data_IF_943087641863
#
_entry.id   IF_943087641863
#
_cell.length_a   1.000
_cell.length_b   1.000
_cell.length_c   1.000
_cell.angle_alpha   90.00
_cell.angle_beta   90.00
_cell.angle_gamma   90.00
#
_symmetry.space_group_name_H-M   'P 1'
#
loop_
_entity.id
_entity.type
_entity.pdbx_description
1 polymer ?
#
# COMPACT_ATOMS: atom_id res chain seq x y z
N UNK A 1 17.99 1.85 7.51
CA UNK A 1 17.14 0.56 8.14
C UNK A 1 15.98 0.81 8.88
N UNK A 2 15.21 1.64 8.23
CA UNK A 2 13.73 2.22 8.44
C UNK A 2 13.20 2.32 7.26
N UNK A 3 13.60 1.81 5.90
CA UNK A 3 13.05 1.76 5.07
C UNK A 3 11.71 0.74 4.12
N UNK A 4 11.60 -0.21 5.29
CA UNK A 4 10.27 -1.40 5.28
C UNK A 4 9.79 -1.94 5.84
N UNK A 5 9.22 -1.07 6.15
CA UNK A 5 7.58 -1.03 7.16
C UNK A 5 6.54 0.31 6.83
N UNK A 6 6.19 0.11 5.75
CA UNK A 6 5.37 1.58 5.10
C UNK A 6 3.89 1.09 5.62
N UNK A 7 3.78 -0.50 5.58
CA UNK A 7 2.46 -0.73 5.39
C UNK A 7 1.70 -1.94 6.71
N UNK A 8 2.24 -1.73 7.70
CA UNK A 8 1.77 -2.21 9.44
C UNK A 8 0.49 -1.46 9.78
N UNK A 9 -0.01 -0.73 8.84
CA UNK A 9 -1.28 0.37 9.38
C UNK A 9 -2.37 -0.52 9.05
N UNK A 10 -2.24 -1.70 8.99
CA UNK A 10 -3.66 -2.77 8.64
C UNK A 10 -3.93 -3.37 10.12
N UNK A 11 -3.04 -3.85 11.03
CA UNK A 11 -2.89 -4.24 12.39
C UNK A 11 -3.69 -3.12 13.02
N UNK A 12 -3.40 -1.67 13.28
CA UNK A 12 -4.26 -0.57 13.66
C UNK A 12 -5.28 -0.34 13.08
N UNK A 13 -5.76 -0.59 12.31
CA UNK A 13 -6.95 -0.43 11.45
C UNK A 13 -8.08 -1.67 11.71
N UNK A 14 -7.57 -2.60 11.98
CA UNK A 14 -8.21 -4.34 12.71
C UNK A 14 -8.67 -3.55 14.21
N UNK A 15 -7.24 -3.33 14.70
CA UNK A 15 -7.98 -3.09 16.01
C UNK A 15 -8.95 -1.43 15.87
N UNK A 16 -9.08 -0.58 15.52
CA UNK A 16 -9.55 0.27 15.76
C UNK A 16 -11.32 -0.86 15.37
N UNK A 17 -11.24 -1.26 14.04
CA UNK A 17 -12.33 -2.39 13.46
C UNK A 17 -13.29 -2.76 14.14
N UNK A 18 -12.48 -4.11 15.03
CA UNK A 18 -12.86 -4.66 16.40
C UNK A 18 -13.85 -3.76 17.59
N UNK A 19 -12.64 -2.87 18.01
CA UNK A 19 -13.75 -2.35 19.24
C UNK A 19 -14.91 -1.53 18.77
N UNK A 20 -14.85 -0.61 17.57
CA UNK A 20 -16.01 -0.08 16.85
C UNK A 20 -16.74 -0.73 16.16
N UNK A 21 -16.79 -2.14 16.54
CA UNK A 21 -17.98 -3.02 15.87
C UNK A 21 -17.79 -3.10 14.15
N UNK A 22 -16.85 -2.45 13.40
CA UNK A 22 -16.88 -1.81 12.34
C UNK A 22 -17.95 -1.42 11.33
N UNK A 23 -17.95 -0.25 12.06
CA UNK A 23 -18.99 0.95 11.74
C UNK A 23 -18.12 1.68 10.74
N UNK A 24 -18.96 2.31 9.73
CA UNK A 24 -17.78 2.35 8.54
C UNK A 24 -16.88 3.74 9.01
N UNK A 25 -18.33 4.83 9.73
CA UNK A 25 -17.74 5.98 10.67
C UNK A 25 -16.68 6.23 11.16
N UNK A 26 -16.30 5.02 11.81
CA UNK A 26 -15.70 5.47 13.13
C UNK A 26 -13.91 5.37 12.99
N UNK A 27 -13.40 4.63 11.53
CA UNK A 27 -11.80 4.09 12.00
C UNK A 27 -11.75 5.17 9.98
N UNK A 28 -11.64 6.53 10.16
CA UNK A 28 -11.14 6.80 8.88
C UNK A 28 -10.16 6.97 8.55
N UNK A 29 -9.46 7.76 9.62
CA UNK A 29 -7.89 8.23 9.55
C UNK A 29 -6.81 6.73 9.23
N UNK A 30 -7.05 5.94 10.16
CA UNK A 30 -6.76 4.27 9.51
C UNK A 30 -6.77 3.96 8.65
N UNK A 31 -8.08 3.95 8.70
CA UNK A 31 -8.45 3.43 6.51
C UNK A 31 -7.49 4.18 5.57
N UNK A 32 -7.66 5.58 5.78
CA UNK A 32 -7.19 6.26 4.45
C UNK A 32 -5.73 5.70 4.80
N UNK A 33 -5.34 6.65 5.96
CA UNK A 33 -3.41 6.27 6.30
C UNK A 33 -3.05 4.73 5.33
N UNK A 34 -4.00 3.82 6.21
CA UNK A 34 -3.61 2.09 5.42
C UNK A 34 -3.85 2.20 3.71
N UNK A 35 -4.60 2.43 2.76
CA UNK A 35 -5.07 2.99 1.82
C UNK A 35 -4.29 3.61 0.81
N UNK A 36 -3.60 5.04 1.71
CA UNK A 36 -2.13 5.35 1.01
C UNK A 36 -1.03 4.61 1.04
N UNK A 37 -0.98 3.65 1.80
CA UNK A 37 0.24 2.77 1.61
C UNK A 37 0.21 1.68 0.67
N UNK A 38 -0.87 1.82 0.62
CA UNK A 38 -1.36 0.41 -0.79
C UNK A 38 -1.11 1.08 -1.85
N UNK A 39 -1.67 2.15 -2.17
CA UNK A 39 -1.21 3.36 -3.07
C UNK A 39 -0.10 3.42 -3.56
N UNK A 40 0.61 3.72 -2.50
CA UNK A 40 2.28 3.98 -2.66
C UNK A 40 2.90 2.96 -3.37
N UNK A 41 2.41 1.50 -2.76
CA UNK A 41 3.16 0.56 -3.28
C UNK A 41 2.61 0.00 -4.50
N UNK A 42 1.38 -0.06 -4.79
CA UNK A 42 0.85 -0.19 -6.03
C UNK A 42 1.66 0.80 -7.30
N UNK A 43 1.96 1.87 -6.99
CA UNK A 43 2.34 3.00 -8.16
C UNK A 43 4.16 2.63 -8.30
N UNK A 44 4.71 2.19 -6.59
CA UNK A 44 6.24 1.78 -7.05
C UNK A 44 6.30 0.44 -7.89
N UNK A 45 5.41 -0.73 -7.32
CA UNK A 45 5.46 -2.01 -8.14
C UNK A 45 4.67 -1.62 -9.77
N UNK A 46 4.18 -0.70 -10.35
CA UNK A 46 4.42 0.02 -12.07
C UNK A 46 5.01 0.51 -12.20
N UNK A 47 6.20 1.18 -11.87
CA UNK A 47 6.74 1.58 -12.07
C UNK A 47 7.85 0.42 -12.47
N UNK A 48 8.24 0.06 -11.32
CA UNK A 48 9.37 -1.62 -11.58
C UNK A 48 8.98 -2.20 -12.70
N UNK A 49 7.51 -2.48 -13.29
CA UNK A 49 7.22 -3.39 -13.79
C UNK A 49 7.38 -2.27 -15.33
N UNK A 50 6.81 -1.17 -15.32
CA UNK A 50 7.40 -0.31 -16.85
C UNK A 50 8.99 -0.03 -17.11
N UNK A 51 9.91 -0.19 -16.22
CA UNK A 51 11.09 -0.45 -16.08
C UNK A 51 11.26 -2.06 -16.60
N UNK A 52 11.09 -2.90 -16.20
CA UNK A 52 11.14 -4.58 -17.15
C UNK A 52 10.62 -4.34 -18.07
N UNK A 53 9.85 -3.82 -18.36
CA UNK A 53 9.19 -4.20 -20.27
C UNK A 53 10.14 -2.82 -21.16
N UNK A 54 10.93 -2.03 -20.61
CA UNK A 54 11.72 -1.07 -21.47
C UNK A 54 13.35 -1.96 -21.57
N UNK A 55 13.59 -2.83 -20.27
CA UNK A 55 14.89 -3.30 -20.25
C UNK A 55 14.16 -4.45 -21.52
N UNK A 56 13.33 -5.34 -21.33
CA UNK A 56 13.15 -6.80 -22.35
C UNK A 56 13.34 -5.91 -23.77
N UNK A 57 12.28 -5.20 -23.94
CA UNK A 57 12.11 -4.39 -25.16
C UNK A 57 13.57 -3.86 -25.58
N UNK A 58 14.95 -3.58 -25.33
CA UNK A 58 15.97 -2.95 -25.89
C UNK A 58 16.67 -3.76 -25.66
N UNK A 59 16.76 -5.45 -25.29
CA UNK A 59 17.26 -6.15 -25.71
C UNK A 59 16.90 -7.53 -26.69
N UNK A 60 15.72 -7.57 -26.90
CA UNK A 60 14.82 -7.76 -28.23
C UNK A 60 14.94 -6.94 -29.38
N UNK A 61 15.95 -5.83 -29.47
CA UNK A 61 16.24 -4.89 -30.61
C UNK A 61 17.42 -5.32 -31.28
#
# INVERSE_FOLDING_TARGET
MVELWDCSLLIPLNVCRRQNNFKPWECDHERHTYEKCQYDDYVRRMKDLAKQKQEALAEDS
#
